data_IF_535884071439
#
_entry.id   IF_535884071439
#
_cell.length_a   1.000
_cell.length_b   1.000
_cell.length_c   1.000
_cell.angle_alpha   90.00
_cell.angle_beta   90.00
_cell.angle_gamma   90.00
#
_symmetry.space_group_name_H-M   'P 1'
#
loop_
_entity.id
_entity.type
_entity.pdbx_description
1 polymer ?
#
# COMPACT_ATOMS: atom_id res chain seq x y z
N UNK A 1 9.04 36.47 26.17
CA UNK A 1 8.61 35.69 25.28
C UNK A 1 9.33 36.13 23.72
N UNK A 2 9.48 35.30 23.19
CA UNK A 2 10.33 36.37 21.65
C UNK A 2 8.66 36.68 20.85
N UNK A 3 8.95 37.82 20.04
CA UNK A 3 7.93 38.55 19.48
C UNK A 3 7.30 37.75 17.96
N UNK A 4 5.90 38.12 17.96
CA UNK A 4 5.33 37.16 16.71
C UNK A 4 6.66 36.91 15.39
N UNK A 5 6.95 37.97 14.73
CA UNK A 5 7.99 37.93 13.70
C UNK A 5 9.49 37.30 14.10
N UNK A 6 9.57 36.76 14.98
CA UNK A 6 10.87 36.36 15.78
C UNK A 6 10.46 34.76 15.67
N UNK A 7 9.04 34.71 16.37
CA UNK A 7 8.54 33.25 16.18
C UNK A 7 8.95 32.51 14.58
N UNK A 8 7.53 33.64 13.46
CA UNK A 8 7.64 33.05 12.61
C UNK A 8 9.14 32.79 11.57
N UNK A 9 9.97 33.83 11.73
CA UNK A 9 11.61 33.60 11.04
C UNK A 9 12.09 32.16 11.69
N UNK A 10 11.72 31.78 12.84
CA UNK A 10 12.67 30.55 13.27
C UNK A 10 11.67 29.47 12.51
N UNK A 11 10.60 29.23 12.50
CA UNK A 11 9.57 27.95 12.01
C UNK A 11 9.74 28.32 10.46
N UNK A 12 10.52 29.43 10.05
CA UNK A 12 10.56 29.27 8.22
C UNK A 12 12.26 28.35 8.08
N UNK A 13 12.67 29.16 8.99
CA UNK A 13 14.25 28.39 8.81
C UNK A 13 14.38 27.35 9.38
N UNK A 14 13.29 26.82 10.17
CA UNK A 14 13.54 25.36 10.40
C UNK A 14 12.49 24.99 9.75
N UNK A 15 11.86 25.10 8.97
CA UNK A 15 11.09 24.41 7.85
C UNK A 15 12.11 24.40 6.51
N UNK A 16 12.86 25.35 6.45
CA UNK A 16 14.05 25.45 5.40
C UNK A 16 15.28 24.11 5.26
N UNK A 17 15.05 24.48 6.68
CA UNK A 17 16.40 23.28 7.22
C UNK A 17 15.95 21.79 7.39
N UNK A 18 14.65 21.45 7.39
CA UNK A 18 14.60 20.35 7.38
C UNK A 18 14.30 20.18 5.63
N UNK A 19 13.79 21.05 4.90
CA UNK A 19 13.66 20.54 3.56
C UNK A 19 15.14 19.99 2.85
N UNK A 20 16.23 20.79 3.38
CA UNK A 20 17.56 20.80 2.71
C UNK A 20 18.76 19.39 3.22
N UNK A 21 17.45 18.83 4.41
CA UNK A 21 18.26 17.45 5.05
C UNK A 21 17.25 16.29 4.70
N UNK A 22 15.87 16.43 4.02
CA UNK A 22 14.94 15.14 3.68
C UNK A 22 15.64 14.44 2.85
N UNK A 23 16.01 13.12 3.39
CA UNK A 23 16.85 12.07 3.51
C UNK A 23 15.88 10.80 3.37
N UNK A 24 14.58 10.85 2.96
CA UNK A 24 13.71 9.65 2.97
C UNK A 24 13.45 8.99 1.32
N UNK A 25 13.44 7.74 1.74
CA UNK A 25 14.23 6.71 0.67
C UNK A 25 12.87 5.95 0.45
N UNK A 26 12.39 5.52 1.56
CA UNK A 26 11.06 4.80 1.46
C UNK A 26 9.78 6.00 2.11
N UNK A 27 8.45 5.50 0.71
CA UNK A 27 7.33 6.68 1.27
C UNK A 27 6.11 4.93 1.06
N UNK A 28 5.14 5.30 1.14
CA UNK A 28 3.63 4.50 1.25
C UNK A 28 2.59 5.26 0.67
N UNK A 29 2.14 5.01 -0.54
CA UNK A 29 1.14 5.68 -0.52
C UNK A 29 -0.19 4.52 -0.88
N UNK A 30 -1.46 4.96 -0.40
CA UNK A 30 -2.76 4.00 -0.21
C UNK A 30 -4.03 4.87 -0.93
N UNK A 31 -4.79 4.27 -1.30
CA UNK A 31 -6.06 5.17 -2.12
C UNK A 31 -7.23 4.18 -1.35
N UNK A 32 -8.12 5.27 -0.89
CA UNK A 32 -9.32 4.57 -0.93
C UNK A 32 -10.06 5.12 -2.05
N UNK A 33 -11.21 4.10 -2.27
CA UNK A 33 -12.19 4.61 -3.57
C UNK A 33 -13.56 4.32 -2.91
N UNK A 34 -14.55 5.09 -3.73
CA UNK A 34 -15.99 4.83 -3.95
C UNK A 34 -16.15 4.01 -4.94
N UNK A 35 -17.40 3.29 -4.77
CA UNK A 35 -18.26 2.74 -5.80
C UNK A 35 -19.41 3.60 -6.70
N UNK A 36 -18.48 3.50 -7.95
CA UNK A 36 -19.66 3.99 -8.90
C UNK A 36 -20.37 3.28 -9.83
N UNK A 37 -20.85 2.08 -9.35
CA UNK A 37 -21.44 0.84 -9.67
C UNK A 37 -21.49 -0.42 -9.11
N UNK A 38 -22.14 -1.29 -9.38
CA UNK A 38 -22.14 -2.53 -8.10
C UNK A 38 -21.69 -3.50 -8.68
N UNK A 39 -20.66 -3.31 -9.93
CA UNK A 39 -19.31 -4.26 -9.92
C UNK A 39 -18.01 -3.82 -9.41
N UNK A 40 -17.10 -5.13 -8.98
CA UNK A 40 -15.97 -5.18 -7.93
C UNK A 40 -15.17 -4.00 -8.62
N UNK A 41 -15.30 -4.13 -9.62
CA UNK A 41 -14.18 -2.74 -10.06
C UNK A 41 -14.67 -1.70 -10.81
N UNK A 42 -15.81 -1.27 -10.83
CA UNK A 42 -16.69 -0.06 -10.74
C UNK A 42 -16.64 0.59 -9.84
N UNK A 43 -14.96 1.26 -9.46
CA UNK A 43 -14.53 2.11 -8.10
C UNK A 43 -13.78 3.03 -9.19
N UNK A 44 -13.98 4.33 -8.13
CA UNK A 44 -13.02 5.62 -8.30
C UNK A 44 -12.41 6.10 -7.01
N UNK A 45 -11.34 6.74 -7.76
CA UNK A 45 -10.40 7.15 -5.89
C UNK A 45 -11.46 8.54 -5.47
N UNK A 46 -10.85 8.18 -3.96
CA UNK A 46 -11.76 9.34 -3.66
C UNK A 46 -11.35 10.01 -1.58
N UNK A 47 -9.96 8.89 -1.83
CA UNK A 47 -8.56 9.73 -1.18
C UNK A 47 -7.36 8.96 -1.41
N UNK A 48 -6.43 9.50 -1.34
CA UNK A 48 -5.01 9.94 -1.58
C UNK A 48 -4.42 10.00 -0.71
N UNK A 49 -3.39 9.38 0.13
CA UNK A 49 -2.43 9.50 0.74
C UNK A 49 -0.76 9.28 1.02
N UNK A 50 0.24 9.83 1.18
CA UNK A 50 1.52 9.77 1.03
C UNK A 50 1.77 9.61 2.55
N UNK A 51 3.06 8.79 2.62
CA UNK A 51 3.28 8.60 3.85
C UNK A 51 5.15 8.46 3.81
N UNK A 52 6.46 9.07 4.57
CA UNK A 52 7.14 8.73 4.43
C UNK A 52 7.68 7.61 5.35
N UNK A 53 9.13 7.20 5.57
CA UNK A 53 9.91 6.12 6.28
C UNK A 53 9.42 6.97 7.61
N UNK A 54 10.03 8.05 7.95
CA UNK A 54 9.99 8.80 9.25
C UNK A 54 8.23 9.39 9.87
N UNK A 55 7.37 8.42 9.21
CA UNK A 55 6.12 8.39 9.58
C UNK A 55 5.78 9.58 9.44
N UNK A 56 5.74 10.40 8.69
CA UNK A 56 5.22 12.09 8.27
C UNK A 56 4.56 11.69 7.49
N UNK A 57 2.66 12.20 7.18
CA UNK A 57 2.39 12.61 6.37
C UNK A 57 2.34 13.91 5.32
N UNK A 58 3.02 13.53 4.52
CA UNK A 58 3.15 14.42 3.46
C UNK A 58 1.98 14.81 2.71
N UNK A 59 1.29 14.15 2.26
CA UNK A 59 0.13 14.46 1.38
C UNK A 59 -1.17 13.64 1.84
N UNK A 60 -2.40 14.64 1.91
CA UNK A 60 -3.82 13.62 2.34
C UNK A 60 -4.82 14.24 1.92
N UNK A 61 -5.46 13.72 0.56
CA UNK A 61 -5.99 14.59 -0.19
C UNK A 61 -7.04 14.25 -0.57
N UNK A 62 -8.52 14.86 -0.79
CA UNK A 62 -9.78 13.67 -0.72
C UNK A 62 -9.72 14.28 -2.61
N UNK A 63 -10.76 12.91 -3.19
CA UNK A 63 -10.82 13.10 -4.58
C UNK A 63 -12.29 13.40 -4.85
N UNK A 64 -12.90 14.17 -5.91
CA UNK A 64 -14.21 13.79 -6.14
C UNK A 64 -14.30 13.40 -7.34
N UNK A 65 -15.54 12.16 -7.49
CA UNK A 65 -15.58 11.93 -8.56
C UNK A 65 -15.68 12.31 -10.22
N UNK A 66 -15.15 11.94 -11.23
CA UNK A 66 -15.34 13.26 -12.22
C UNK A 66 -16.90 13.85 -12.69
N UNK A 67 -17.36 14.89 -12.75
CA UNK A 67 -18.05 15.42 -13.17
C UNK A 67 -19.43 14.89 -13.85
N UNK A 68 -20.30 14.96 -13.17
CA UNK A 68 -21.45 13.89 -13.82
C UNK A 68 -21.63 12.35 -13.54
N UNK A 69 -20.49 12.05 -13.48
CA UNK A 69 -20.47 10.61 -12.81
C UNK A 69 -21.12 10.54 -10.77
N UNK A 70 -22.09 9.62 -10.82
CA UNK A 70 -22.85 9.29 -10.02
C UNK A 70 -21.82 8.00 -9.08
N UNK A 71 -22.24 8.71 -7.64
CA UNK A 71 -21.26 7.73 -6.48
C UNK A 71 -22.62 6.51 -6.61
N UNK A 72 -22.52 5.32 -6.69
CA UNK A 72 -23.65 4.58 -6.14
C UNK A 72 -23.36 4.31 -4.90
N UNK A 73 -22.05 3.96 -4.30
CA UNK A 73 -22.16 3.51 -2.74
C UNK A 73 -20.55 4.10 -1.87
N UNK A 74 -20.79 5.26 -1.25
CA UNK A 74 -19.04 5.54 -0.56
C UNK A 74 -18.59 4.11 0.32
N UNK A 75 -19.22 3.40 0.33
CA UNK A 75 -18.71 2.35 1.39
C UNK A 75 -17.88 2.42 2.78
N UNK A 76 -18.53 3.40 3.03
CA UNK A 76 -18.49 4.56 4.78
C UNK A 76 -17.62 3.33 5.54
N UNK A 77 -18.51 2.28 5.56
CA UNK A 77 -17.88 1.42 7.14
C UNK A 77 -16.72 0.99 6.71
N UNK A 78 -16.84 0.79 5.31
CA UNK A 78 -14.64 0.55 4.86
C UNK A 78 -13.99 1.53 4.97
N UNK A 79 -14.34 2.59 4.36
CA UNK A 79 -12.96 3.41 3.83
C UNK A 79 -13.20 4.60 4.88
N UNK A 80 -14.09 4.76 5.51
CA UNK A 80 -14.59 6.14 5.83
C UNK A 80 -14.97 7.11 5.45
N UNK A 81 -15.09 7.17 4.14
CA UNK A 81 -15.51 8.64 2.82
C UNK A 81 -17.18 8.32 3.28
N UNK A 82 -17.51 10.12 3.03
CA UNK A 82 -18.82 10.50 3.38
C UNK A 82 -18.88 11.33 2.02
N UNK A 83 -20.32 11.53 1.64
CA UNK A 83 -20.36 12.27 0.75
C UNK A 83 -19.80 13.68 1.02
N UNK A 84 -20.39 14.38 2.72
CA UNK A 84 -20.39 15.74 2.78
C UNK A 84 -18.66 16.05 2.77
N UNK A 85 -17.48 14.89 3.50
CA UNK A 85 -16.50 14.88 3.29
C UNK A 85 -16.04 15.76 1.79
N UNK A 86 -16.64 14.64 0.87
CA UNK A 86 -16.31 14.63 -0.60
C UNK A 86 -16.64 15.82 -1.12
N UNK A 87 -17.64 16.26 -0.54
CA UNK A 87 -18.44 17.73 -1.41
C UNK A 87 -17.31 19.19 -0.42
N UNK A 88 -16.90 19.01 0.58
CA UNK A 88 -16.48 19.82 1.39
C UNK A 88 -14.83 20.00 0.77
N UNK A 89 -13.92 19.16 1.13
CA UNK A 89 -12.98 18.85 0.61
C UNK A 89 -12.27 18.13 -0.42
N UNK A 90 -13.14 17.47 -1.86
CA UNK A 90 -12.33 16.81 -2.90
C UNK A 90 -12.29 17.94 -3.94
N UNK A 91 -10.67 17.81 -4.12
CA UNK A 91 -10.57 17.86 -5.95
C UNK A 91 -10.78 16.94 -7.08
N UNK A 92 -10.54 17.72 -8.32
CA UNK A 92 -10.52 16.47 -9.37
C UNK A 92 -9.46 15.91 -9.42
N UNK A 93 -9.41 15.06 -9.76
CA UNK A 93 -8.07 13.62 -9.71
C UNK A 93 -6.98 14.36 -10.11
N UNK A 94 -7.08 14.90 -11.19
CA UNK A 94 -5.64 15.54 -12.10
C UNK A 94 -4.99 16.71 -10.83
N UNK A 95 -5.78 17.34 -10.42
CA UNK A 95 -5.07 18.34 -9.24
C UNK A 95 -4.56 17.26 -8.07
N UNK A 96 -5.35 16.54 -7.76
CA UNK A 96 -4.73 15.65 -6.55
C UNK A 96 -3.21 15.32 -7.47
N UNK A 97 -3.17 14.49 -8.31
CA UNK A 97 -2.43 14.15 -8.95
C UNK A 97 -1.08 14.85 -9.27
N UNK A 98 -1.58 16.12 -9.76
CA UNK A 98 -0.39 17.28 -9.39
C UNK A 98 0.32 17.41 -8.09
N UNK A 99 -0.34 17.22 -7.17
CA UNK A 99 -0.10 17.20 -5.18
C UNK A 99 0.74 16.16 -5.15
N UNK A 100 0.44 14.87 -5.39
CA UNK A 100 0.93 13.23 -5.40
C UNK A 100 2.43 13.62 -6.24
N UNK A 101 2.58 13.69 -7.42
CA UNK A 101 3.96 14.02 -8.49
C UNK A 101 4.95 15.13 -7.40
N UNK A 102 4.32 16.56 -7.30
CA UNK A 102 4.74 17.23 -6.10
C UNK A 102 5.59 16.71 -4.84
N UNK A 103 4.79 16.30 -4.40
CA UNK A 103 4.96 15.12 -2.68
C UNK A 103 5.74 14.44 -2.94
N UNK A 104 5.65 13.02 -4.08
CA UNK A 104 6.50 11.93 -4.56
C UNK A 104 8.03 12.30 -4.87
N UNK A 105 8.91 11.72 -4.66
CA UNK A 105 10.33 12.09 -5.33
C UNK A 105 10.32 10.96 -6.19
N UNK A 106 11.16 11.13 -7.32
CA UNK A 106 11.51 10.39 -8.34
C UNK A 106 12.71 8.86 -7.90
N UNK A 107 13.37 9.37 -6.89
CA UNK A 107 13.69 8.30 -5.94
C UNK A 107 13.11 7.51 -5.07
N UNK A 108 12.03 7.50 -4.92
CA UNK A 108 10.99 6.91 -3.74
C UNK A 108 11.52 5.80 -4.02
N UNK A 109 11.08 4.42 -3.07
CA UNK A 109 11.06 2.93 -3.06
C UNK A 109 9.18 3.37 -2.48
N UNK A 110 8.24 2.77 -3.12
CA UNK A 110 7.22 2.60 -2.59
C UNK A 110 6.76 1.47 -1.87
N UNK A 111 6.74 1.79 -0.26
CA UNK A 111 6.31 0.41 0.34
C UNK A 111 4.79 0.01 0.39
N UNK A 112 3.87 -1.21 0.37
CA UNK A 112 2.83 -0.70 0.92
C UNK A 112 2.19 -2.23 0.26
N UNK A 113 0.98 -2.96 1.18
CA UNK A 113 0.30 -4.00 1.20
C UNK A 113 -0.41 -3.73 -0.63
N UNK A 114 -0.32 -4.69 -1.31
CA UNK A 114 -0.57 -4.72 -2.61
C UNK A 114 -0.72 -3.55 -3.61
N UNK A 115 0.48 -3.09 -3.05
CA UNK A 115 0.88 -1.61 -3.55
C UNK A 115 0.76 -1.11 -5.03
N UNK A 116 0.73 -2.30 -5.70
CA UNK A 116 0.95 -2.27 -7.48
C UNK A 116 -0.59 -1.49 -7.96
N UNK A 117 -1.44 -1.88 -6.97
CA UNK A 117 -2.70 -1.54 -7.16
C UNK A 117 -2.81 -0.05 -7.04
N UNK A 118 -2.35 0.44 -6.32
CA UNK A 118 -2.61 1.73 -5.87
C UNK A 118 -1.74 2.66 -6.82
N UNK A 119 -0.66 2.38 -7.40
CA UNK A 119 -0.25 2.69 -8.39
C UNK A 119 -0.72 2.23 -9.73
N UNK A 120 -1.18 1.74 -9.89
CA UNK A 120 -2.18 1.10 -11.34
C UNK A 120 -3.54 2.67 -10.98
N UNK A 121 -4.28 2.57 -9.58
CA UNK A 121 -4.77 3.85 -9.65
C UNK A 121 -4.30 5.14 -9.67
N UNK A 122 -3.86 5.32 -9.43
CA UNK A 122 -2.58 6.48 -9.91
C UNK A 122 -2.04 7.06 -10.78
N UNK A 123 -2.05 5.76 -12.33
CA UNK A 123 -1.22 5.86 -13.09
C UNK A 123 0.20 6.48 -13.05
N UNK A 124 0.84 5.92 -11.87
CA UNK A 124 1.98 5.83 -11.55
C UNK A 124 3.33 5.11 -12.16
N UNK A 125 4.21 5.87 -12.87
CA UNK A 125 5.34 5.44 -13.82
C UNK A 125 6.89 4.86 -12.96
N UNK A 126 6.99 3.35 -13.05
CA UNK A 126 8.18 3.18 -12.60
C UNK A 126 9.20 3.92 -13.31
N UNK A 127 10.35 4.36 -12.57
CA UNK A 127 10.89 4.60 -13.60
C UNK A 127 11.31 6.23 -13.72
N UNK A 128 9.73 6.92 -13.40
CA UNK A 128 9.53 8.58 -13.72
C UNK A 128 8.86 8.99 -12.02
N UNK A 129 7.91 8.70 -11.65
CA UNK A 129 7.31 8.94 -10.95
C UNK A 129 7.89 8.18 -9.48
N UNK A 130 8.77 6.95 -9.39
CA UNK A 130 9.49 6.50 -8.35
C UNK A 130 10.27 4.81 -9.52
N UNK A 131 10.96 5.07 -7.99
CA UNK A 131 12.34 4.28 -8.62
C UNK A 131 11.80 2.88 -8.53
N UNK A 132 11.23 2.18 -7.22
CA UNK A 132 10.75 1.00 -7.35
C UNK A 132 9.73 0.67 -5.97
N UNK A 133 9.09 -0.77 -5.76
CA UNK A 133 8.21 -1.27 -4.99
C UNK A 133 8.68 -1.97 -4.72
N UNK A 134 8.37 -2.34 -3.18
CA UNK A 134 8.27 -3.48 -2.03
C UNK A 134 6.78 -3.61 -1.78
N UNK A 135 6.27 -5.05 -1.85
CA UNK A 135 5.13 -5.39 -2.05
C UNK A 135 4.88 -5.97 -0.25
N UNK A 136 4.62 -5.63 0.79
CA UNK A 136 4.22 -6.13 2.35
C UNK A 136 3.82 -7.65 2.39
N UNK A 137 3.06 -7.66 1.20
CA UNK A 137 2.08 -9.08 0.76
C UNK A 137 2.74 -9.93 0.21
N UNK A 138 4.33 -9.62 -0.13
CA UNK A 138 4.70 -10.43 -1.21
C UNK A 138 4.03 -11.10 -2.36
N UNK A 139 2.70 -10.38 -2.94
CA UNK A 139 1.78 -10.08 -4.35
C UNK A 139 2.25 -9.74 -4.92
N UNK A 140 3.96 -8.65 -5.48
CA UNK A 140 4.54 -8.59 -6.51
C UNK A 140 5.29 -9.34 -6.92
N UNK A 141 5.85 -10.25 -6.23
CA UNK A 141 6.69 -11.38 -6.14
C UNK A 141 6.17 -12.45 -7.71
N UNK A 142 6.69 -11.99 -8.83
CA UNK A 142 6.25 -12.60 -9.93
C UNK A 142 7.30 -13.38 -9.93
N UNK A 143 6.90 -15.03 -10.15
CA UNK A 143 7.39 -15.93 -10.25
C UNK A 143 7.86 -15.61 -11.64
N UNK A 144 9.66 -15.76 -12.30
CA UNK A 144 9.60 -14.90 -13.72
C UNK A 144 9.40 -16.79 -14.22
N UNK A 145 8.88 -17.26 -14.42
CA UNK A 145 8.36 -18.54 -14.75
C UNK A 145 7.27 -17.96 -16.03
N UNK A 146 7.00 -17.25 -16.01
CA UNK A 146 5.39 -17.03 -16.38
C UNK A 146 5.79 -15.67 -17.47
N UNK A 147 6.37 -14.94 -17.93
CA UNK A 147 7.07 -14.00 -18.45
C UNK A 147 8.31 -14.16 -18.82
N UNK A 148 8.21 -14.87 -20.57
CA UNK A 148 8.95 -14.24 -21.30
C UNK A 148 7.90 -14.59 -22.85
N UNK A 149 7.58 -13.63 -23.83
CA UNK A 149 7.81 -14.28 -25.29
C UNK A 149 8.99 -14.46 -25.24
N UNK A 150 9.34 -15.78 -25.64
CA UNK A 150 10.46 -16.22 -26.44
C UNK A 150 10.72 -15.71 -27.67
N UNK A 151 11.81 -15.10 -27.48
CA UNK A 151 12.84 -14.80 -28.63
C UNK A 151 13.71 -15.94 -28.84
N UNK A 152 13.99 -16.52 -30.52
CA UNK A 152 13.97 -17.91 -30.42
C UNK A 152 15.81 -17.63 -30.22
N UNK A 153 16.19 -16.66 -29.90
CA UNK A 153 17.62 -16.32 -29.93
C UNK A 153 18.62 -16.36 -28.75
N UNK A 154 18.05 -16.85 -27.74
CA UNK A 154 18.56 -17.00 -26.67
C UNK A 154 18.76 -18.32 -26.10
N UNK A 155 19.02 -19.15 -26.94
CA UNK A 155 19.38 -20.95 -26.38
C UNK A 155 20.63 -21.30 -25.90
N UNK A 156 21.74 -20.00 -26.33
CA UNK A 156 22.94 -20.56 -26.25
C UNK A 156 23.97 -20.45 -25.04
N UNK A 157 23.51 -19.41 -24.02
CA UNK A 157 24.20 -19.35 -22.76
C UNK A 157 23.61 -20.20 -21.30
N UNK A 158 23.23 -21.53 -21.56
CA UNK A 158 22.31 -22.12 -20.81
C UNK A 158 23.54 -23.41 -19.88
N UNK A 159 24.68 -23.06 -20.35
CA UNK A 159 25.96 -23.91 -19.41
C UNK A 159 27.16 -23.28 -19.12
N UNK A 160 27.29 -23.03 -18.34
CA UNK A 160 28.57 -22.80 -17.08
C UNK A 160 28.46 -22.44 -16.55
N UNK A 161 28.32 -21.12 -15.80
CA UNK A 161 28.18 -20.68 -14.93
C UNK A 161 26.93 -20.49 -13.51
N UNK A 162 27.22 -21.83 -12.81
CA UNK A 162 26.19 -22.25 -11.79
C UNK A 162 26.07 -20.99 -10.79
N UNK A 163 25.51 -20.00 -11.09
CA UNK A 163 24.80 -19.00 -9.87
C UNK A 163 24.00 -18.18 -10.44
N UNK A 164 22.87 -18.43 -10.88
CA UNK A 164 21.61 -17.67 -10.94
C UNK A 164 21.26 -17.51 -9.17
N UNK A 165 22.03 -15.82 -8.62
CA UNK A 165 21.26 -15.64 -7.54
C UNK A 165 19.85 -15.15 -7.89
N UNK A 166 19.24 -15.44 -8.11
CA UNK A 166 17.66 -14.84 -8.04
C UNK A 166 17.68 -13.98 -6.82
N UNK A 167 18.27 -12.65 -6.83
CA UNK A 167 18.70 -11.65 -5.76
C UNK A 167 17.37 -11.69 -4.91
N UNK A 168 17.04 -12.34 -3.44
CA UNK A 168 16.01 -11.65 -2.75
C UNK A 168 14.69 -12.09 -3.44
N UNK A 169 14.31 -13.07 -3.43
CA UNK A 169 12.84 -13.29 -2.82
C UNK A 169 12.08 -12.30 -1.79
N UNK A 170 12.46 -11.33 -1.41
CA UNK A 170 11.92 -10.11 -0.71
C UNK A 170 10.01 -9.72 -0.68
N UNK A 171 10.14 -11.08 0.22
CA UNK A 171 8.73 -11.31 0.56
C UNK A 171 8.74 -11.13 2.18
N UNK A 172 8.14 -9.87 2.73
CA UNK A 172 8.14 -9.29 3.85
C UNK A 172 7.53 -10.02 4.76
N UNK A 173 6.32 -10.01 4.83
CA UNK A 173 5.66 -10.79 5.56
C UNK A 173 4.76 -12.04 5.60
N UNK A 174 5.23 -12.22 3.74
CA UNK A 174 4.68 -13.66 3.27
C UNK A 174 5.42 -14.87 4.41
N UNK A 175 4.60 -15.91 4.65
CA UNK A 175 5.36 -16.89 5.88
C UNK A 175 5.05 -18.49 4.73
N UNK A 176 5.77 -19.58 4.81
CA UNK A 176 5.07 -20.88 4.19
C UNK A 176 4.38 -21.55 5.13
N UNK A 177 3.35 -22.02 4.96
CA UNK A 177 2.57 -22.94 5.79
C UNK A 177 3.06 -24.29 5.65
N UNK A 178 3.41 -24.75 6.57
CA UNK A 178 3.62 -26.53 6.23
C UNK A 178 2.21 -27.28 6.21
N UNK A 179 1.44 -26.72 7.23
CA UNK A 179 -0.05 -27.66 7.20
C UNK A 179 -0.59 -27.61 6.00
N UNK A 180 -0.33 -26.61 5.62
CA UNK A 180 -1.12 -26.88 3.81
C UNK A 180 -0.84 -26.77 2.46
N UNK A 181 0.83 -26.94 2.65
CA UNK A 181 1.84 -26.54 2.25
C UNK A 181 1.34 -25.18 1.24
N UNK A 182 1.26 -24.07 1.50
CA UNK A 182 1.04 -22.84 0.75
C UNK A 182 1.87 -21.60 1.55
N UNK A 183 2.31 -21.02 0.57
CA UNK A 183 1.99 -19.14 1.08
C UNK A 183 0.89 -18.85 1.46
N UNK A 184 1.36 -18.11 3.68
CA UNK A 184 0.04 -17.72 3.75
C UNK A 184 0.41 -16.22 3.49
N UNK A 185 -0.12 -15.39 3.31
CA UNK A 185 -0.60 -13.85 2.98
C UNK A 185 -1.34 -13.50 4.01
N UNK A 186 -0.99 -12.19 4.81
CA UNK A 186 -1.57 -11.79 5.68
C UNK A 186 -2.81 -10.77 5.71
N UNK A 187 -4.01 -10.11 5.80
CA UNK A 187 -4.20 -8.58 5.66
C UNK A 187 -3.25 -7.70 6.85
N UNK A 188 -3.43 -6.42 6.16
CA UNK A 188 -2.80 -5.41 7.16
C UNK A 188 -3.08 -5.27 8.39
N UNK A 189 -4.38 -5.65 8.32
CA UNK A 189 -4.82 -5.59 9.82
C UNK A 189 -4.54 -6.71 10.97
N UNK A 190 -4.35 -7.30 10.20
CA UNK A 190 -3.83 -9.21 10.87
C UNK A 190 -2.43 -8.77 11.38
N UNK A 191 -1.60 -8.34 10.48
CA UNK A 191 0.19 -7.91 10.73
C UNK A 191 0.07 -6.95 12.07
N UNK A 192 -1.00 -5.60 11.42
CA UNK A 192 -0.61 -4.45 13.10
C UNK A 192 -0.78 -5.07 14.20
N UNK A 193 -2.03 -5.74 14.43
CA UNK A 193 -2.40 -6.34 15.64
C UNK A 193 -1.46 -7.39 16.17
N UNK A 194 -1.28 -8.94 15.48
CA UNK A 194 -0.05 -9.29 15.63
C UNK A 194 1.23 -8.46 16.03
N UNK A 195 1.75 -7.68 14.92
CA UNK A 195 3.21 -7.67 15.39
C UNK A 195 3.08 -6.29 16.09
N UNK A 196 2.23 -4.95 16.07
CA UNK A 196 3.19 -4.01 16.47
C UNK A 196 1.86 -3.73 17.65
N UNK A 197 0.83 -4.83 18.25
CA UNK A 197 0.44 -4.82 19.62
C UNK A 197 -0.72 -3.78 19.63
N UNK A 198 -1.04 -2.81 18.28
CA UNK A 198 -2.14 -1.93 18.18
C UNK A 198 -3.72 -2.21 17.72
N UNK A 199 -4.64 -1.64 18.40
CA UNK A 199 -5.65 -1.26 17.82
C UNK A 199 -5.95 -0.74 16.24
N UNK A 200 -6.98 -1.93 15.77
CA UNK A 200 -7.08 -1.38 14.14
C UNK A 200 -8.47 -0.97 14.40
N UNK A 201 -9.15 0.46 14.04
CA UNK A 201 -10.07 0.51 13.50
C UNK A 201 -11.25 -0.26 12.58
N UNK A 202 -12.25 -0.54 12.51
CA UNK A 202 -12.89 -0.83 11.83
C UNK A 202 -13.04 -0.18 10.62
N UNK A 203 -12.71 1.24 10.27
CA UNK A 203 -12.59 1.95 8.88
C UNK A 203 -11.33 2.05 8.82
N UNK A 204 -11.53 2.36 7.13
CA UNK A 204 -10.08 1.90 7.19
C UNK A 204 -9.78 3.41 6.28
N UNK A 205 -8.38 4.41 6.14
CA UNK A 205 -8.05 5.54 6.12
C UNK A 205 -6.69 5.36 4.92
N UNK A 206 -6.95 5.74 3.97
CA UNK A 206 -5.77 6.03 3.49
C UNK A 206 -4.35 6.34 3.98
N UNK A 207 -4.34 7.45 5.34
CA UNK A 207 -3.36 8.15 5.45
C UNK A 207 -3.06 7.07 7.04
N UNK A 208 -3.87 6.48 7.30
CA UNK A 208 -3.40 5.52 8.73
C UNK A 208 -3.02 3.90 7.57
N UNK A 209 -3.43 3.40 6.93
CA UNK A 209 -3.12 2.52 6.10
C UNK A 209 -1.59 2.93 5.77
N UNK A 210 -1.53 3.93 4.92
CA UNK A 210 -0.16 4.15 4.82
C UNK A 210 0.70 4.12 5.41
N UNK A 211 0.47 5.02 6.73
CA UNK A 211 1.43 5.08 8.06
C UNK A 211 1.60 3.72 8.46
N UNK A 212 0.46 2.78 8.51
CA UNK A 212 0.47 0.93 8.64
C UNK A 212 1.65 0.54 7.79
N UNK A 213 1.56 0.56 7.07
CA UNK A 213 2.56 0.01 5.85
C UNK A 213 4.25 0.38 6.51
N UNK A 214 4.34 1.93 6.45
CA UNK A 214 5.53 2.29 6.96
C UNK A 214 6.13 1.89 8.10
N UNK A 215 5.16 1.44 9.06
CA UNK A 215 5.22 0.86 10.38
C UNK A 215 5.61 -0.51 10.50
N UNK A 216 4.74 -1.00 9.66
CA UNK A 216 5.53 -2.76 9.41
C UNK A 216 6.79 -2.88 8.60
N UNK A 217 7.30 -1.97 7.24
CA UNK A 217 8.30 -2.36 7.22
C UNK A 217 9.80 -1.82 7.86
N UNK A 218 9.45 -0.60 8.47
CA UNK A 218 10.06 -0.17 9.46
C UNK A 218 10.51 -1.37 10.66
N UNK A 219 9.53 -1.65 10.87
CA UNK A 219 9.59 -2.73 12.34
C UNK A 219 10.23 -4.05 11.63
N UNK A 220 10.11 -4.68 10.02
CA UNK A 220 10.70 -5.99 9.48
C UNK A 220 11.97 -4.99 9.10
N UNK A 221 12.41 -4.43 9.00
CA UNK A 221 14.14 -3.74 9.01
C UNK A 221 14.66 -3.95 10.39
N UNK A 222 14.23 -3.23 11.12
CA UNK A 222 14.24 -3.60 12.92
C UNK A 222 14.56 -5.12 13.04
N UNK A 223 13.51 -6.03 12.97
CA UNK A 223 14.20 -7.30 13.28
C UNK A 223 15.32 -8.16 12.50
N UNK A 224 15.60 -7.38 10.93
CA UNK A 224 16.82 -8.32 10.36
C UNK A 224 18.36 -7.06 11.13
N UNK A 225 17.66 -6.03 11.69
CA UNK A 225 18.80 -5.92 11.78
C UNK A 225 19.90 -6.33 13.44
N UNK A 226 21.06 -6.14 13.40
CA UNK A 226 21.75 -6.76 14.84
C UNK A 226 21.36 -6.17 16.04
N UNK A 227 20.11 -4.99 16.08
CA UNK A 227 19.52 -4.95 17.32
C UNK A 227 18.48 -5.65 17.36
N UNK A 228 17.63 -6.43 16.31
CA UNK A 228 15.74 -6.68 16.38
C UNK A 228 16.69 -8.32 16.75
N UNK A 229 17.29 -8.62 16.90
CA UNK A 229 17.35 -9.92 16.81
C UNK A 229 17.61 -10.98 15.96
N UNK A 230 18.39 -10.08 14.92
CA UNK A 230 18.27 -10.92 13.25
C UNK A 230 17.22 -12.24 12.58
N UNK A 231 17.67 -13.30 12.05
CA UNK A 231 16.60 -13.89 11.55
C UNK A 231 15.84 -15.25 12.30
N UNK A 232 16.75 -15.17 13.56
CA UNK A 232 15.75 -15.96 14.80
C UNK A 232 14.68 -15.50 15.13
N UNK A 233 14.43 -13.51 15.73
CA UNK A 233 13.67 -13.02 15.66
C UNK A 233 12.33 -12.65 14.46
N UNK A 234 12.42 -12.47 13.67
CA UNK A 234 12.09 -12.36 12.36
C UNK A 234 11.65 -13.95 12.10
N UNK A 235 12.12 -15.04 11.76
CA UNK A 235 11.43 -16.35 12.00
C UNK A 235 10.32 -16.79 13.42
N UNK A 236 10.58 -16.19 14.79
CA UNK A 236 9.66 -16.16 15.49
C UNK A 236 8.56 -15.63 15.47
N UNK A 237 8.68 -14.43 14.96
CA UNK A 237 7.53 -13.46 14.64
C UNK A 237 6.55 -13.97 13.24
N UNK A 238 7.15 -14.62 12.39
CA UNK A 238 6.20 -15.35 10.84
C UNK A 238 5.99 -16.46 11.99
N UNK A 239 6.38 -17.00 12.64
CA UNK A 239 5.46 -18.33 13.34
C UNK A 239 4.61 -17.89 13.74
N UNK A 240 4.53 -16.96 14.65
CA UNK A 240 3.07 -15.97 15.46
C UNK A 240 2.55 -15.46 14.54
N UNK A 241 2.36 -14.81 13.40
CA UNK A 241 1.70 -14.79 12.35
C UNK A 241 0.57 -15.83 11.98
N UNK A 242 1.35 -17.02 12.10
CA UNK A 242 0.57 -18.32 11.34
C UNK A 242 -0.40 -19.00 12.12
N UNK A 243 0.32 -18.90 13.76
CA UNK A 243 -0.76 -19.04 14.73
C UNK A 243 -1.53 -17.92 15.23
N UNK A 244 -1.60 -17.21 14.97
CA UNK A 244 -2.54 -16.01 14.92
C UNK A 244 -4.13 -16.10 14.49
N UNK A 245 -4.95 -16.72 14.85
CA UNK A 245 -6.34 -16.69 14.46
C UNK A 245 -6.75 -15.66 13.25
N UNK A 246 -7.14 -15.80 11.96
CA UNK A 246 -7.12 -14.94 11.27
C UNK A 246 -8.45 -14.08 11.27
N UNK A 247 -8.69 -13.11 11.20
CA UNK A 247 -9.67 -12.28 11.37
C UNK A 247 -10.25 -12.50 10.12
N UNK A 248 -11.47 -12.59 10.07
CA UNK A 248 -12.47 -12.09 8.47
C UNK A 248 -12.29 -10.72 8.17
N UNK A 249 -12.36 -10.44 6.68
CA UNK A 249 -12.50 -9.04 6.41
C UNK A 249 -13.67 -8.54 6.10
N UNK A 250 -13.71 -7.11 6.02
CA UNK A 250 -14.73 -6.69 5.72
C UNK A 250 -15.07 -7.15 4.57
N UNK A 251 -14.77 -7.33 3.28
CA UNK A 251 -15.63 -7.99 1.86
C UNK A 251 -15.41 -9.44 2.40
N UNK A 252 -15.18 -10.64 3.28
CA UNK A 252 -15.30 -11.63 3.36
C UNK A 252 -16.78 -11.91 4.31
N UNK A 253 -17.22 -10.48 5.15
CA UNK A 253 -17.97 -10.81 6.18
C UNK A 253 -19.05 -10.12 5.40
N UNK A 254 -18.62 -9.38 4.46
CA UNK A 254 -20.22 -8.74 3.49
C UNK A 254 -19.63 -8.74 2.08
N UNK A 255 -20.15 -10.07 1.23
CA UNK A 255 -19.51 -10.11 0.16
C UNK A 255 -20.13 -9.31 -1.16
N UNK A 256 -21.16 -8.73 -0.69
CA UNK A 256 -22.01 -7.28 -1.23
C UNK A 256 -22.14 -6.43 0.21
N UNK A 257 -22.63 -5.15 -0.33
CA UNK A 257 -22.41 -4.22 0.39
C UNK A 257 -23.40 -2.80 -0.17
N UNK A 258 -23.96 -2.47 0.15
CA UNK A 258 -25.26 -1.51 -0.87
C UNK A 258 -25.40 -1.49 -2.33
N UNK A 259 -25.52 -2.85 -2.32
CA UNK A 259 -26.05 -3.04 -4.03
C UNK A 259 -24.53 -3.67 -4.68
N UNK A 260 -23.31 -2.93 -4.18
CA UNK A 260 -22.06 -3.33 -4.80
C UNK A 260 -20.95 -4.44 -4.19
N UNK A 261 -21.22 -5.66 -5.62
CA UNK A 261 -19.98 -6.59 -5.15
C UNK A 261 -18.36 -6.39 -4.28
N UNK A 262 -17.89 -7.05 -3.15
CA UNK A 262 -16.67 -7.25 -2.74
C UNK A 262 -15.64 -7.47 -3.09
N UNK A 263 -15.76 -8.17 -4.51
CA UNK A 263 -14.27 -8.73 -5.21
C UNK A 263 -13.99 -10.01 -4.73
N UNK A 264 -14.63 -10.92 -3.43
CA UNK A 264 -14.66 -11.81 -2.99
C UNK A 264 -14.78 -13.30 -4.38
N UNK A 265 -12.76 -14.08 -4.69
CA UNK A 265 -13.58 -14.83 -5.81
C UNK A 265 -14.30 -15.73 -5.90
N UNK A 266 -14.53 -16.09 -4.41
CA UNK A 266 -15.07 -17.36 -3.96
C UNK A 266 -16.83 -16.48 -3.63
N UNK A 267 -17.30 -15.82 -3.85
CA UNK A 267 -18.89 -14.96 -3.34
C UNK A 267 -19.14 -14.16 -4.56
N UNK A 268 -18.16 -13.62 -5.29
CA UNK A 268 -18.73 -12.73 -6.50
C UNK A 268 -19.76 -13.49 -7.30
N UNK A 269 -20.71 -12.69 -7.85
CA UNK A 269 -21.80 -13.02 -8.27
C UNK A 269 -22.02 -11.98 -9.67
N UNK A 270 -21.01 -10.48 -9.39
CA UNK A 270 -21.17 -9.74 -10.27
C UNK A 270 -20.84 -9.46 -11.93
N UNK A 271 -20.08 -10.63 -12.11
CA UNK A 271 -19.96 -11.25 -13.90
C UNK A 271 -18.27 -10.09 -14.04
N UNK A 272 -18.06 -9.77 -13.69
CA UNK A 272 -16.89 -8.28 -14.06
C UNK A 272 -15.61 -9.17 -13.88
N UNK A 273 -14.97 -9.28 -15.06
CA UNK A 273 -13.12 -9.77 -14.18
C UNK A 273 -12.76 -10.02 -13.42
N UNK A 274 -12.06 -10.58 -12.69
CA UNK A 274 -10.87 -10.43 -12.02
C UNK A 274 -9.38 -9.71 -12.56
N UNK A 275 -8.59 -8.62 -12.61
CA UNK A 275 -7.83 -8.16 -12.61
C UNK A 275 -6.69 -8.74 -12.04
N UNK A 276 -5.87 -9.46 -11.97
CA UNK A 276 -4.85 -9.94 -10.65
C UNK A 276 -3.46 -9.06 -11.32
#
# INVERSE_FOLDING_TARGET
MPSPKKQQQQQQQQQQFQAQNYVATYFSIDVECVATGNEHNARDVAQIALVDQFERCLLNVYVKPPEGKKVHSYLTPLTGITEDVLSAHGVPLEDAMQHVRAALPPHAVLVGQNIAKDVEWLRLEEGKDFTSLVDLAGLCCVDTRTRFVRSVLDIFSFFLTGTHTCGFDSTVWRVWNPQYKSWSVFSQDHLVKTLLGSDVGEQHNAALDALKSIRLFNYFNYLQSGQGGGEAALDAVKQKLLESPPEPSFAKKNPSWEGVCMGNRKTCTCGAPFFG
#
